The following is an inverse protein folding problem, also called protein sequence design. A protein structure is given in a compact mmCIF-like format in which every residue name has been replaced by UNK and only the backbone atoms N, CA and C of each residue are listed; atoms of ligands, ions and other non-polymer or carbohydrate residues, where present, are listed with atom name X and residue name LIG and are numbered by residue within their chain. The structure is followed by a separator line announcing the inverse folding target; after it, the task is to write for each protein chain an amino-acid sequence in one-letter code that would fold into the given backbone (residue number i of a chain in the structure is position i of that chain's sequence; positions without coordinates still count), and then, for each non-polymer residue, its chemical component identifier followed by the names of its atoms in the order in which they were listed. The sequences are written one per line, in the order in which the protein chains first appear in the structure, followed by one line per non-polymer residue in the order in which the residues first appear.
data_IF_552879728808
#
_entry.id   IF_552879728808
#
_cell.length_a   1.000
_cell.length_b   1.000
_cell.length_c   1.000
_cell.angle_alpha   90.00
_cell.angle_beta   90.00
_cell.angle_gamma   90.00
#
_symmetry.space_group_name_H-M   'P 1'
#
loop_
_entity.id
_entity.type
_entity.pdbx_description
1 polymer ?
#
# COMPACT_ATOMS: atom_id res chain seq x y z
N UNK A 1 15.14 13.96 10.37
CA UNK A 1 15.06 12.73 11.13
C UNK A 1 16.01 12.07 9.69
N UNK A 2 17.07 11.56 9.90
CA UNK A 2 18.02 11.70 8.63
C UNK A 2 18.25 10.02 8.08
N UNK A 3 18.40 9.71 7.05
CA UNK A 3 18.38 8.28 6.20
C UNK A 3 20.04 7.23 6.70
N UNK A 4 20.21 6.53 7.52
CA UNK A 4 21.14 5.92 7.66
C UNK A 4 21.20 4.80 6.76
N UNK A 5 22.57 4.70 6.21
CA UNK A 5 22.62 4.00 5.34
C UNK A 5 22.87 2.36 5.82
N UNK A 6 22.35 1.54 5.56
CA UNK A 6 22.58 0.41 5.65
C UNK A 6 21.55 -0.04 7.03
N UNK A 7 20.50 0.29 7.25
CA UNK A 7 19.14 0.14 8.00
C UNK A 7 18.33 -0.89 7.85
N UNK A 8 18.07 -2.05 7.11
CA UNK A 8 17.18 -3.06 7.47
C UNK A 8 15.86 -3.30 6.94
N UNK A 9 15.07 -2.16 6.82
CA UNK A 9 13.75 -2.12 6.32
C UNK A 9 13.40 -0.54 5.52
N UNK A 10 12.37 -0.86 4.64
CA UNK A 10 11.58 0.30 3.94
C UNK A 10 10.35 0.30 3.85
N UNK A 11 10.04 1.54 3.83
CA UNK A 11 8.47 1.72 3.89
C UNK A 11 8.15 1.55 2.90
N UNK A 12 7.12 0.72 2.86
CA UNK A 12 6.46 -0.09 1.75
C UNK A 12 4.78 0.67 1.91
N UNK A 13 4.69 1.45 0.60
CA UNK A 13 3.33 1.98 0.37
C UNK A 13 1.81 0.90 0.12
N UNK A 14 1.05 1.00 1.21
CA UNK A 14 -0.02 0.10 1.46
C UNK A 14 -0.91 0.39 0.26
N UNK A 15 -1.20 1.75 0.04
CA UNK A 15 -1.78 2.26 -1.41
C UNK A 15 -0.44 2.45 -2.42
N UNK A 16 -0.28 1.71 -3.68
CA UNK A 16 1.00 2.36 -4.27
C UNK A 16 0.89 3.31 -5.06
N UNK A 17 1.97 4.53 -5.03
CA UNK A 17 1.72 5.67 -5.48
C UNK A 17 1.38 5.87 -7.17
N UNK A 18 1.71 4.71 -7.36
CA UNK A 18 1.23 4.63 -9.20
C UNK A 18 -0.06 4.59 -8.94
N UNK A 19 -0.83 3.80 -8.01
CA UNK A 19 -2.65 4.15 -8.39
C UNK A 19 -3.31 5.44 -7.49
N UNK A 20 -2.74 6.05 -6.69
CA UNK A 20 -2.55 7.15 -6.30
C UNK A 20 -2.69 8.37 -7.26
N UNK A 21 -1.64 8.04 -8.20
CA UNK A 21 -1.64 8.92 -9.26
C UNK A 21 -2.31 8.71 -11.26
N UNK A 22 -3.16 7.61 -10.53
CA UNK A 22 -4.17 6.90 -12.04
C UNK A 22 -5.48 8.19 -11.90
N UNK A 23 -5.36 8.59 -13.45
CA UNK A 23 -6.57 9.47 -13.12
C UNK A 23 -7.85 8.79 -13.39
N UNK A 24 -8.30 7.42 -12.86
CA UNK A 24 -9.19 6.86 -12.96
C UNK A 24 -9.57 7.53 -11.59
N UNK A 25 -8.90 7.50 -10.45
CA UNK A 25 -8.92 7.58 -8.96
C UNK A 25 -8.70 9.18 -8.88
N UNK A 26 -8.56 9.76 -9.84
CA UNK A 26 -7.97 11.03 -9.21
C UNK A 26 -8.89 12.48 -8.78
N UNK A 27 -10.06 12.09 -8.42
CA UNK A 27 -11.03 12.81 -8.10
C UNK A 27 -11.29 12.87 -6.42
N UNK A 28 -11.33 11.16 -6.49
CA UNK A 28 -11.49 10.40 -5.02
C UNK A 28 -9.68 10.85 -4.19
N UNK A 29 -8.76 10.94 -4.71
CA UNK A 29 -7.69 10.97 -3.88
C UNK A 29 -7.31 12.47 -3.96
N UNK A 30 -7.99 13.51 -4.51
CA UNK A 30 -8.04 15.06 -4.58
C UNK A 30 -9.51 15.54 -3.05
N UNK A 31 -10.15 14.68 -3.08
CA UNK A 31 -10.82 14.59 -1.90
C UNK A 31 -10.42 14.11 -0.58
N UNK A 32 -9.32 12.90 -1.00
CA UNK A 32 -9.48 12.40 0.81
C UNK A 32 -7.75 13.43 0.29
N UNK A 33 -7.32 14.14 -0.12
CA UNK A 33 -5.95 14.56 0.54
C UNK A 33 -6.79 16.26 0.88
N UNK A 34 -7.45 16.58 0.43
CA UNK A 34 -8.32 18.21 1.41
C UNK A 34 -8.65 17.48 2.86
N UNK A 35 -8.97 16.08 3.31
CA UNK A 35 -9.64 15.29 4.12
C UNK A 35 -8.18 14.71 5.06
N UNK A 36 -7.02 15.36 4.69
CA UNK A 36 -5.51 14.81 5.68
C UNK A 36 -5.10 13.29 4.63
N UNK A 37 -5.51 12.93 4.14
CA UNK A 37 -4.96 11.68 3.67
C UNK A 37 -3.76 12.23 2.89
N UNK A 38 -2.23 11.79 3.47
CA UNK A 38 -0.75 11.69 3.45
C UNK A 38 -0.50 10.07 2.13
N UNK A 39 0.07 10.59 1.25
CA UNK A 39 0.45 9.40 0.57
C UNK A 39 1.63 8.70 1.27
N UNK A 40 2.67 9.26 1.57
CA UNK A 40 4.01 9.21 2.49
C UNK A 40 4.12 9.31 3.43
N UNK A 41 2.58 8.88 4.28
CA UNK A 41 2.36 9.32 5.53
C UNK A 41 2.22 7.48 6.42
N UNK A 42 2.90 7.77 7.73
CA UNK A 42 3.07 6.44 8.05
C UNK A 42 1.59 5.70 8.26
N UNK A 43 0.32 6.27 8.03
CA UNK A 43 -0.45 5.45 7.99
C UNK A 43 -0.67 4.67 6.70
N UNK A 44 -0.34 5.16 5.78
CA UNK A 44 -0.26 4.25 4.18
C UNK A 44 1.18 4.29 4.18
N UNK A 45 2.33 3.53 5.64
CA UNK A 45 3.41 3.07 5.09
C UNK A 45 3.30 1.50 6.18
N UNK A 46 4.38 0.23 5.48
CA UNK A 46 4.19 -0.52 6.00
C UNK A 46 5.78 -0.40 6.30
N UNK A 47 6.44 -1.05 7.26
CA UNK A 47 7.65 -1.61 7.33
C UNK A 47 8.24 -3.13 6.90
N UNK A 48 8.61 -3.27 5.58
CA UNK A 48 9.18 -4.37 5.17
C UNK A 48 10.43 -4.51 5.09
N UNK A 49 11.21 -5.77 4.88
CA UNK A 49 12.50 -5.90 5.13
C UNK A 49 13.53 -5.78 4.34
N UNK A 50 14.41 -5.49 4.22
CA UNK A 50 15.25 -4.94 3.50
C UNK A 50 15.81 -6.70 2.17
N UNK A 51 17.07 -6.22 1.61
CA UNK A 51 17.62 -7.70 0.96
C UNK A 51 18.45 -8.36 1.40
N UNK A 52 18.74 -7.79 2.70
CA UNK A 52 19.83 -8.41 3.27
C UNK A 52 18.77 -9.27 4.89
N UNK A 53 17.56 -8.64 4.75
CA UNK A 53 16.68 -9.10 5.84
C UNK A 53 15.44 -10.50 5.62
N UNK A 54 15.33 -10.45 4.34
CA UNK A 54 14.22 -11.52 4.40
C UNK A 54 14.42 -13.01 4.27
N UNK A 55 15.61 -13.30 4.48
CA UNK A 55 15.90 -14.63 5.19
C UNK A 55 15.28 -15.28 6.79
N UNK A 56 14.78 -13.84 7.58
CA UNK A 56 14.97 -13.86 8.72
C UNK A 56 13.57 -13.61 9.21
N UNK A 57 12.48 -12.92 8.33
CA UNK A 57 11.71 -12.44 8.33
C UNK A 57 10.10 -13.07 7.26
N UNK A 58 9.23 -13.59 7.97
CA UNK A 58 8.05 -13.91 7.33
C UNK A 58 7.66 -12.41 6.38
N UNK A 59 7.90 -11.13 5.61
CA UNK A 59 7.60 -10.62 5.52
C UNK A 59 8.23 -10.30 3.56
N UNK A 60 7.13 -10.15 3.11
CA UNK A 60 7.91 -9.86 1.47
C UNK A 60 8.77 -8.63 1.34
N UNK A 61 9.69 -9.25 0.44
CA UNK A 61 11.01 -8.18 0.08
C UNK A 61 10.28 -7.01 -0.61
N UNK A 62 11.27 -5.65 -0.56
CA UNK A 62 10.24 -4.58 -1.42
C UNK A 62 10.89 -4.27 -2.79
N UNK A 63 11.91 -4.50 -2.98
CA UNK A 63 12.81 -4.13 -4.16
C UNK A 63 12.14 -4.95 -5.26
N UNK A 64 11.13 -4.79 -5.93
CA UNK A 64 10.54 -4.59 -7.54
C UNK A 64 9.10 -4.01 -8.14
N UNK A 65 9.01 -4.04 -9.13
CA UNK A 65 7.60 -3.53 -9.38
C UNK A 65 6.98 -5.28 -8.88
N UNK A 66 5.45 -4.46 -8.08
CA UNK A 66 4.99 -5.88 -7.57
C UNK A 66 3.56 -5.57 -8.15
N UNK A 67 3.38 -5.89 -9.66
CA UNK A 67 2.33 -6.06 -10.83
C UNK A 67 0.67 -6.51 -9.93
N UNK A 68 1.13 -8.00 -9.33
CA UNK A 68 0.26 -8.71 -8.71
C UNK A 68 -0.21 -7.95 -7.55
N UNK A 69 0.71 -7.55 -6.73
CA UNK A 69 0.14 -6.35 -5.50
C UNK A 69 -0.80 -5.22 -6.04
N UNK A 70 0.09 -4.66 -6.92
CA UNK A 70 -0.81 -3.33 -7.05
C UNK A 70 -2.01 -3.38 -7.97
N UNK A 71 -2.42 -4.58 -8.52
CA UNK A 71 -3.62 -5.13 -8.92
C UNK A 71 -4.61 -5.41 -7.97
N UNK A 72 -4.36 -5.95 -7.02
CA UNK A 72 -4.96 -6.21 -5.91
C UNK A 72 -5.28 -5.43 -5.30
N UNK A 73 -4.67 -4.17 -5.06
CA UNK A 73 -5.10 -2.86 -4.38
C UNK A 73 -5.62 -2.23 -5.44
N UNK A 74 -5.54 -2.38 -6.52
CA UNK A 74 -6.41 -1.18 -7.07
C UNK A 74 -7.99 -1.74 -7.81
N UNK A 75 -7.81 -3.41 -7.57
CA UNK A 75 -9.57 -3.72 -7.71
C UNK A 75 -9.66 -3.42 -6.56
N UNK A 76 -9.24 -3.03 -5.01
CA UNK A 76 -10.09 -2.75 -4.14
C UNK A 76 -10.63 -1.20 -4.46
N UNK A 77 -9.87 -0.57 -4.93
CA UNK A 77 -9.86 1.04 -5.12
C UNK A 77 -10.81 0.95 -6.05
N UNK A 78 -10.64 0.53 -7.26
CA UNK A 78 -11.77 0.71 -8.18
C UNK A 78 -13.25 0.37 -7.18
N UNK A 79 -13.06 -0.32 -6.32
CA UNK A 79 -14.41 -0.41 -6.40
C UNK A 79 -15.43 0.59 -4.96
N UNK A 80 -14.57 1.28 -4.21
CA UNK A 80 -14.57 2.20 -3.45
C UNK A 80 -14.19 3.30 -4.27
N UNK A 81 -13.92 3.73 -5.19
CA UNK A 81 -14.13 4.80 -6.57
C UNK A 81 -15.66 4.64 -6.92
N UNK A 82 -16.08 3.55 -7.17
CA UNK A 82 -17.02 3.83 -7.78
C UNK A 82 -18.65 4.49 -6.68
N UNK A 83 -18.23 4.11 -5.34
CA UNK A 83 -18.92 4.32 -4.61
C UNK A 83 -19.05 5.88 -4.26
N UNK A 84 -17.27 6.24 -3.97
CA UNK A 84 -16.90 7.65 -3.92
C UNK A 84 -17.71 8.28 -3.76
N UNK A 85 -18.46 9.16 -5.18
CA UNK A 85 -19.55 9.98 -5.07
C UNK A 85 -20.68 10.43 -4.23
N UNK A 86 -21.07 9.17 -3.47
CA UNK A 86 -22.08 8.60 -2.85
C UNK A 86 -21.93 8.90 -1.16
N UNK A 87 -20.31 8.88 -0.86
CA UNK A 87 -20.03 8.50 0.66
C UNK A 87 -19.93 9.96 1.06
N UNK A 88 -20.23 10.12 2.34
CA UNK A 88 -19.48 10.98 3.35
C UNK A 88 -18.56 11.05 3.44
N UNK A 89 -17.70 12.02 4.13
CA UNK A 89 -16.03 12.18 3.80
C UNK A 89 -15.96 11.32 5.31
N UNK A 90 -16.51 10.82 6.05
CA UNK A 90 -16.25 9.90 7.29
C UNK A 90 -16.26 8.87 6.57
N UNK A 91 -17.30 8.52 5.71
CA UNK A 91 -17.63 7.31 5.20
C UNK A 91 -16.12 6.50 4.25
N UNK A 92 -15.60 8.19 3.37
CA UNK A 92 -14.79 7.75 2.69
C UNK A 92 -13.12 7.69 2.79
N UNK A 93 -13.09 8.20 4.02
CA UNK A 93 -11.79 7.69 4.99
C UNK A 93 -11.78 6.81 5.65
N UNK A 94 -13.37 5.98 6.11
CA UNK A 94 -13.54 4.38 6.26
C UNK A 94 -12.91 3.48 5.43
N UNK A 95 -13.24 4.01 4.32
CA UNK A 95 -13.42 3.24 3.06
C UNK A 95 -11.88 2.76 2.62
N UNK A 96 -11.01 3.94 2.49
CA UNK A 96 -9.71 3.97 2.68
C UNK A 96 -8.69 3.05 3.34
N UNK A 97 -9.15 3.30 4.94
CA UNK A 97 -8.62 3.13 6.29
C UNK A 97 -8.44 1.29 6.08
N UNK A 98 -10.06 1.03 5.56
CA UNK A 98 -10.01 -0.58 5.29
C UNK A 98 -9.23 -1.43 4.40
N UNK A 99 -9.35 -0.30 3.30
CA UNK A 99 -8.39 -1.22 2.41
C UNK A 99 -6.06 -0.64 2.46
N UNK A 100 -6.19 0.15 3.13
CA UNK A 100 -4.99 0.36 3.73
C UNK A 100 -5.00 -0.93 5.15
N UNK A 101 -5.86 -1.21 5.89
CA UNK A 101 -5.72 -2.11 6.80
C UNK A 101 -5.51 -3.74 6.10
N UNK A 102 -6.65 -4.05 5.30
CA UNK A 102 -6.28 -5.09 4.55
C UNK A 102 -4.72 -5.38 3.91
N UNK A 103 -4.44 -4.61 3.60
CA UNK A 103 -2.58 -4.36 2.28
C UNK A 103 -1.87 -5.13 3.77
N UNK A 104 -1.88 -4.14 4.95
CA UNK A 104 -1.13 -4.42 6.18
C UNK A 104 -1.56 -5.56 6.49
N UNK A 105 -2.66 -6.37 6.86
CA UNK A 105 -2.84 -7.75 6.83
C UNK A 105 -2.55 -8.95 6.10
N UNK A 106 -2.91 -8.47 4.73
CA UNK A 106 -2.53 -9.30 3.72
C UNK A 106 -0.73 -9.68 3.45
N UNK A 107 0.08 -8.60 3.95
CA UNK A 107 1.35 -9.17 3.59
C UNK A 107 1.97 -9.46 4.58
N UNK A 108 1.39 -8.89 6.40
CA UNK A 108 1.92 -9.54 7.29
C UNK A 108 1.45 -11.24 7.11
N UNK A 109 0.39 -11.64 6.93
CA UNK A 109 -0.57 -13.02 6.92
C UNK A 109 -0.01 -13.52 5.59
N UNK A 110 1.14 -13.49 4.86
CA UNK A 110 1.50 -13.82 3.52
C UNK A 110 0.01 -13.98 2.38
N UNK A 111 -1.18 -13.48 2.54
CA UNK A 111 -2.31 -13.38 1.58
C UNK A 111 -1.58 -13.10 -0.05
N UNK A 112 -0.44 -11.71 -0.17
CA UNK A 112 -0.05 -11.80 -1.49
C UNK A 112 1.09 -12.54 -2.05
N UNK A 113 1.39 -13.15 -3.03
CA UNK A 113 2.20 -13.99 -3.52
C UNK A 113 3.86 -13.54 -3.11
N UNK A 114 4.25 -14.03 -2.89
CA UNK A 114 5.90 -14.06 -2.82
C UNK A 114 6.74 -14.45 -4.18
N UNK A 115 7.70 -14.14 -4.92
CA UNK A 115 8.56 -15.24 -5.46
C UNK A 115 9.38 -16.17 -4.05
N UNK A 116 9.50 -17.49 -4.56
CA UNK A 116 9.41 -18.36 -3.87
C UNK A 116 10.89 -18.16 -3.62
N UNK A 117 11.92 -17.96 -4.64
CA UNK A 117 13.41 -18.23 -4.27
C UNK A 117 14.15 -16.42 -4.21
N UNK A 118 13.86 -15.06 -4.26
CA UNK A 118 13.97 -14.43 -4.50
C UNK A 118 13.40 -13.15 -2.84
N UNK A 119 12.31 -14.08 -2.53
CA UNK A 119 11.39 -13.43 -1.34
C UNK A 119 10.73 -12.17 -1.51
N UNK A 120 10.84 -11.69 -2.69
CA UNK A 120 10.14 -10.12 -3.47
C UNK A 120 8.74 -10.33 -3.54
N UNK A 121 7.77 -9.29 -3.22
CA UNK A 121 6.50 -9.17 -3.63
C UNK A 121 6.14 -9.18 -5.26
N UNK A 122 5.32 -10.11 -5.49
CA UNK A 122 4.85 -10.01 -6.97
C UNK A 122 3.84 -9.30 -6.93
#
# INVERSE_FOLDING_TARGET
MGHRTGGGMANHHLIPEQLMNKPIFGSMFKRLKGLGFDGDGASNGIFLPDKKNVQYIDLPGHWTNHDAYTTAVGKKLLELNKLAPQLSDAQLILGIKNIQDWARSGLQNGLFKVDPVSGRLL
#
